data_IF_563802166193
#
_entry.id   IF_563802166193
#
_cell.length_a   1.000
_cell.length_b   1.000
_cell.length_c   1.000
_cell.angle_alpha   90.00
_cell.angle_beta   90.00
_cell.angle_gamma   90.00
#
_symmetry.space_group_name_H-M   'P 1'
#
loop_
_entity.id
_entity.type
_entity.pdbx_description
1 polymer ?
#
# COMPACT_ATOMS: atom_id res chain seq x y z
N UNK A 1 -11.52 23.26 -21.21
CA UNK A 1 -10.09 21.72 -21.48
C UNK A 1 -11.55 20.82 -21.02
N UNK A 2 -12.63 20.68 -20.01
CA UNK A 2 -13.27 19.76 -20.48
C UNK A 2 -14.94 21.26 -20.81
N UNK A 3 -15.35 20.87 -22.11
CA UNK A 3 -15.83 21.97 -22.58
C UNK A 3 -17.73 21.76 -22.62
N UNK A 4 -17.72 20.43 -22.49
CA UNK A 4 -19.24 19.66 -22.19
C UNK A 4 -19.44 19.34 -20.86
N UNK A 5 -18.82 19.37 -19.97
CA UNK A 5 -18.96 19.28 -18.81
C UNK A 5 -18.88 17.57 -18.21
N UNK A 6 -18.58 16.81 -19.17
CA UNK A 6 -18.68 15.09 -18.89
C UNK A 6 -17.69 14.64 -17.63
N UNK A 7 -16.50 15.66 -17.10
CA UNK A 7 -15.68 14.77 -16.90
C UNK A 7 -14.85 14.33 -17.24
N UNK A 8 -15.00 14.18 -18.41
CA UNK A 8 -14.00 13.69 -19.15
C UNK A 8 -13.38 13.99 -20.26
N UNK A 9 -12.36 14.09 -21.33
CA UNK A 9 -11.75 14.93 -22.18
C UNK A 9 -11.80 13.46 -23.71
N UNK A 10 -12.64 14.27 -24.44
CA UNK A 10 -12.62 13.73 -26.32
C UNK A 10 -11.30 14.03 -26.58
N UNK A 11 -11.24 13.82 -27.59
CA UNK A 11 -10.17 13.56 -28.67
C UNK A 11 -10.43 15.05 -29.23
N UNK A 12 -11.16 15.82 -29.20
CA UNK A 12 -11.26 17.28 -29.77
C UNK A 12 -11.19 18.44 -28.49
N UNK A 13 -11.46 17.82 -27.29
CA UNK A 13 -11.05 18.56 -26.07
C UNK A 13 -9.71 18.58 -25.73
N UNK A 14 -9.22 17.25 -25.68
CA UNK A 14 -7.98 17.27 -25.39
C UNK A 14 -7.09 18.16 -26.37
N UNK A 15 -7.21 17.89 -28.18
CA UNK A 15 -6.68 18.54 -28.80
C UNK A 15 -6.61 19.70 -28.79
N UNK A 16 -7.69 20.85 -28.42
CA UNK A 16 -8.02 22.01 -28.34
C UNK A 16 -6.97 22.41 -27.06
N UNK A 17 -7.21 21.49 -25.84
CA UNK A 17 -5.82 21.97 -24.77
C UNK A 17 -5.00 22.17 -24.88
N UNK A 18 -4.36 21.06 -25.67
CA UNK A 18 -2.27 20.89 -26.20
C UNK A 18 -2.22 22.12 -26.75
N UNK A 19 -3.26 21.99 -27.93
CA UNK A 19 -2.90 24.21 -28.52
C UNK A 19 -3.50 24.99 -27.57
N UNK A 20 -4.02 25.39 -26.96
CA UNK A 20 -4.12 26.54 -26.19
C UNK A 20 -2.93 26.59 -24.89
N UNK A 21 -2.83 25.05 -24.93
CA UNK A 21 -1.14 25.45 -23.55
C UNK A 21 0.13 25.53 -24.32
N UNK A 22 -0.29 25.46 -25.99
CA UNK A 22 1.33 25.85 -26.72
C UNK A 22 2.06 25.03 -26.56
N UNK A 23 1.62 23.69 -26.60
CA UNK A 23 2.42 22.62 -26.80
C UNK A 23 2.78 22.55 -28.69
N UNK A 24 3.93 22.50 -29.54
CA UNK A 24 3.45 22.56 -30.96
C UNK A 24 3.39 21.02 -31.25
N UNK A 25 2.46 20.24 -31.42
CA UNK A 25 2.23 19.04 -31.19
C UNK A 25 1.54 18.54 -32.91
N UNK A 26 1.63 17.60 -34.07
CA UNK A 26 1.01 17.43 -34.77
C UNK A 26 -0.44 16.76 -34.58
N UNK A 27 -1.27 16.79 -35.40
CA UNK A 27 -2.56 16.05 -35.09
C UNK A 27 -2.44 14.61 -35.04
N UNK A 28 -1.18 13.37 -35.87
CA UNK A 28 -0.68 12.55 -35.63
C UNK A 28 -0.14 12.39 -34.14
N UNK A 29 0.72 13.11 -33.62
CA UNK A 29 1.13 13.38 -32.38
C UNK A 29 0.24 13.30 -31.21
N UNK A 30 -0.95 14.49 -31.25
CA UNK A 30 -1.72 14.72 -30.18
C UNK A 30 -2.75 12.65 -30.51
N UNK A 31 -3.24 12.40 -31.55
CA UNK A 31 -3.40 11.13 -31.52
C UNK A 31 -2.80 10.01 -30.66
N UNK A 32 -1.50 9.86 -31.05
CA UNK A 32 -0.53 8.74 -30.11
C UNK A 32 -1.02 9.15 -28.90
N UNK A 33 -0.69 10.38 -28.84
CA UNK A 33 -0.40 10.81 -26.88
C UNK A 33 -2.16 10.47 -26.49
N UNK A 34 -3.17 11.02 -27.28
CA UNK A 34 -4.56 10.99 -26.77
C UNK A 34 -4.90 9.01 -26.44
N UNK A 35 -4.18 8.69 -27.62
CA UNK A 35 -4.62 6.60 -27.02
C UNK A 35 -3.14 6.11 -26.38
N UNK A 36 -1.94 6.79 -25.97
CA UNK A 36 -1.56 6.67 -24.32
C UNK A 36 -1.98 7.13 -23.06
N UNK A 37 -2.76 8.10 -23.03
CA UNK A 37 -3.52 8.29 -21.93
C UNK A 37 -5.39 7.71 -21.58
N UNK A 38 -5.48 7.31 -22.98
CA UNK A 38 -6.53 6.47 -23.29
C UNK A 38 -6.59 5.15 -22.76
N UNK A 39 -6.01 4.44 -21.78
CA UNK A 39 -5.75 3.18 -21.38
C UNK A 39 -7.17 1.86 -21.45
N UNK A 40 -8.02 2.31 -21.70
CA UNK A 40 -9.33 1.07 -21.48
C UNK A 40 -9.70 1.33 -22.86
N UNK A 41 -9.30 2.45 -23.59
CA UNK A 41 -9.68 2.62 -25.34
C UNK A 41 -11.27 3.22 -24.99
N UNK A 42 -11.81 3.63 -24.11
CA UNK A 42 -13.46 4.54 -24.38
C UNK A 42 -13.82 5.10 -24.77
N UNK A 43 -12.55 5.81 -25.86
CA UNK A 43 -12.77 6.95 -26.67
C UNK A 43 -12.43 8.80 -25.68
N UNK A 44 -12.23 8.62 -24.35
CA UNK A 44 -12.22 9.35 -23.70
C UNK A 44 -10.92 9.39 -22.76
N UNK A 45 -10.23 10.50 -22.26
CA UNK A 45 -9.45 10.74 -20.87
C UNK A 45 -10.07 10.57 -20.05
N UNK A 46 -10.62 10.03 -18.75
CA UNK A 46 -10.80 10.16 -17.44
C UNK A 46 -9.70 11.07 -16.67
N UNK A 47 -10.63 11.79 -15.62
CA UNK A 47 -9.23 12.15 -14.78
C UNK A 47 -8.44 11.29 -14.44
N UNK A 48 -8.46 10.29 -13.98
CA UNK A 48 -7.54 9.19 -13.34
C UNK A 48 -6.48 8.62 -14.39
N UNK A 49 -6.91 8.38 -15.74
CA UNK A 49 -5.97 8.21 -16.67
C UNK A 49 -5.28 9.27 -17.26
N UNK A 50 -6.04 10.46 -16.74
CA UNK A 50 -5.17 11.93 -17.16
C UNK A 50 -3.83 11.78 -16.09
N UNK A 51 -4.23 11.89 -14.88
CA UNK A 51 -3.44 12.03 -13.90
C UNK A 51 -2.28 10.48 -13.63
N UNK A 52 -2.79 9.57 -14.14
CA UNK A 52 -1.92 7.91 -14.39
C UNK A 52 -0.96 8.31 -15.17
N UNK A 53 -0.95 8.82 -16.42
CA UNK A 53 -0.12 9.43 -17.91
C UNK A 53 0.74 10.38 -17.52
N UNK A 54 0.84 11.57 -16.69
CA UNK A 54 1.40 12.14 -16.70
C UNK A 54 2.34 11.81 -15.15
N UNK A 55 1.59 10.86 -14.45
CA UNK A 55 2.50 10.88 -13.43
C UNK A 55 3.70 9.50 -13.37
N UNK A 56 3.54 8.71 -14.85
CA UNK A 56 4.33 7.55 -15.30
C UNK A 56 4.29 6.67 -13.67
N UNK A 57 5.33 5.54 -14.49
CA UNK A 57 5.37 3.96 -13.64
C UNK A 57 5.99 4.52 -12.55
N UNK A 58 5.82 3.61 -11.12
CA UNK A 58 6.78 2.97 -10.81
C UNK A 58 8.49 2.99 -10.99
N UNK A 59 8.99 3.47 -10.47
CA UNK A 59 10.72 3.09 -10.68
C UNK A 59 10.98 1.42 -9.83
N UNK A 60 11.62 0.84 -10.61
CA UNK A 60 11.80 -0.66 -10.14
C UNK A 60 12.05 -0.91 -8.68
N UNK A 61 12.49 0.06 -7.87
CA UNK A 61 12.67 -0.18 -7.05
C UNK A 61 11.34 -0.05 -5.99
N UNK A 62 10.43 0.58 -6.06
CA UNK A 62 9.75 1.19 -5.81
C UNK A 62 8.35 0.35 -6.08
N UNK A 63 8.65 -0.15 -7.44
CA UNK A 63 7.88 -1.39 -7.99
C UNK A 63 7.52 -3.01 -7.18
N UNK A 64 9.33 -3.04 -6.79
CA UNK A 64 9.51 -4.28 -5.95
C UNK A 64 9.36 -4.43 -4.83
N UNK A 65 8.80 -3.25 -4.21
CA UNK A 65 8.14 -2.92 -2.82
C UNK A 65 6.95 -2.97 -2.77
N UNK A 66 6.17 -2.43 -3.71
CA UNK A 66 4.73 -2.73 -3.64
C UNK A 66 4.48 -3.98 -4.07
N UNK A 67 5.12 -5.00 -4.63
CA UNK A 67 4.91 -6.61 -5.53
C UNK A 67 5.55 -7.18 -3.88
N UNK A 68 6.47 -6.85 -2.77
CA UNK A 68 6.60 -7.52 -1.57
C UNK A 68 5.07 -7.49 -0.79
N UNK A 69 5.22 -6.19 -0.43
CA UNK A 69 3.52 -5.96 -0.02
C UNK A 69 2.46 -6.73 -0.35
N UNK A 70 2.04 -7.19 -1.68
CA UNK A 70 0.98 -7.34 -2.02
C UNK A 70 1.29 -9.01 -1.79
N UNK A 71 2.72 -9.75 -1.91
CA UNK A 71 3.01 -10.93 -1.41
C UNK A 71 2.75 -11.23 0.27
N UNK A 72 2.79 -10.09 0.93
CA UNK A 72 2.73 -10.14 2.42
C UNK A 72 1.06 -10.13 2.77
N UNK A 73 -0.17 -9.42 1.76
CA UNK A 73 -1.18 -9.36 2.34
C UNK A 73 -1.65 -10.77 1.50
N UNK A 74 -1.24 -11.14 0.21
CA UNK A 74 -2.06 -12.55 -0.07
C UNK A 74 -1.72 -13.54 0.80
N UNK A 75 -2.04 -14.05 1.43
CA UNK A 75 -2.72 -15.11 2.91
C UNK A 75 -2.39 -16.48 1.85
N UNK A 76 -2.98 -17.03 1.22
CA UNK A 76 -3.17 -18.18 0.19
C UNK A 76 -2.55 -18.18 -0.84
N UNK A 77 -1.53 -17.19 -1.01
CA UNK A 77 -0.64 -17.36 -2.27
C UNK A 77 -0.70 -17.49 -3.47
N UNK A 78 -1.97 -17.36 -4.01
CA UNK A 78 -3.14 -17.53 -5.32
C UNK A 78 -2.64 -16.03 -5.88
N UNK A 79 -2.03 -15.22 -5.69
CA UNK A 79 -1.94 -14.42 -6.59
C UNK A 79 -2.76 -12.95 -6.87
N UNK A 80 -4.01 -13.13 -5.99
CA UNK A 80 -5.08 -12.00 -6.58
C UNK A 80 -5.45 -11.75 -4.78
N UNK A 81 -5.69 -10.76 -4.45
CA UNK A 81 -6.05 -10.38 -3.01
C UNK A 81 -7.96 -10.45 -3.31
N UNK A 82 -8.49 -10.89 -2.02
CA UNK A 82 -9.33 -11.09 -2.06
C UNK A 82 -9.78 -10.77 -0.27
N UNK A 83 -11.26 -10.77 -0.25
CA UNK A 83 -11.66 -10.69 1.11
C UNK A 83 -11.01 -11.66 2.19
N UNK A 84 -10.95 -12.57 1.87
CA UNK A 84 -10.28 -13.93 2.96
C UNK A 84 -9.15 -13.47 3.51
N UNK A 85 -8.30 -12.74 2.50
CA UNK A 85 -6.81 -12.46 2.54
C UNK A 85 -6.87 -11.05 3.83
N UNK A 86 -7.87 -10.70 3.41
CA UNK A 86 -8.04 -8.58 4.29
C UNK A 86 -8.82 -9.44 5.46
N UNK A 87 -9.35 -10.60 5.85
CA UNK A 87 -9.51 -11.20 7.61
C UNK A 87 -8.50 -11.97 8.03
N UNK A 88 -7.87 -12.56 7.31
CA UNK A 88 -6.84 -13.02 7.58
C UNK A 88 -5.71 -12.12 8.36
N UNK A 89 -5.29 -11.10 7.61
CA UNK A 89 -4.61 -10.13 8.08
C UNK A 89 -4.80 -8.92 8.85
N UNK A 90 -6.19 -8.68 8.43
CA UNK A 90 -6.57 -7.35 9.36
C UNK A 90 -7.58 -7.46 10.87
N UNK A 91 -7.67 -7.37 12.03
CA UNK A 91 -8.02 -7.16 13.09
C UNK A 91 -9.15 -6.05 12.90
N UNK A 92 -10.56 -5.97 12.56
CA UNK A 92 -11.20 -4.95 12.29
C UNK A 92 -11.82 -4.36 13.88
N UNK A 93 -11.75 -5.49 14.74
CA UNK A 93 -12.59 -5.37 16.28
C UNK A 93 -11.99 -4.01 16.91
N UNK A 94 -11.22 -3.64 16.97
CA UNK A 94 -11.18 -1.99 17.36
C UNK A 94 -11.19 -0.80 16.10
N UNK A 95 -11.93 -1.16 15.35
CA UNK A 95 -12.19 -0.20 14.99
C UNK A 95 -13.64 0.77 15.00
N UNK A 96 -13.42 2.04 15.08
CA UNK A 96 -14.64 3.06 15.78
C UNK A 96 -15.47 2.78 15.61
N UNK A 97 -15.96 2.60 14.21
CA UNK A 97 -17.45 2.43 13.66
C UNK A 97 -18.24 0.80 13.54
N UNK A 98 -16.92 -0.40 13.90
CA UNK A 98 -17.30 -1.32 14.28
C UNK A 98 -17.45 -1.42 15.95
N UNK A 99 -17.23 -0.77 16.32
CA UNK A 99 -17.00 -0.14 18.04
C UNK A 99 -18.77 0.30 18.48
N UNK A 100 -18.80 1.36 17.59
CA UNK A 100 -20.40 2.25 17.86
C UNK A 100 -21.30 1.15 16.97
N UNK A 101 -20.68 0.18 16.06
CA UNK A 101 -22.09 -0.81 15.87
C UNK A 101 -22.73 0.04 14.46
N UNK A 102 -22.00 1.09 13.97
CA UNK A 102 -22.27 1.50 12.65
C UNK A 102 -22.29 0.43 11.65
N UNK A 103 -21.02 -0.44 11.32
CA UNK A 103 -20.73 -1.00 10.42
C UNK A 103 -20.41 -2.24 11.16
N UNK A 104 -20.72 -3.32 9.80
CA UNK A 104 -19.31 -4.37 10.32
C UNK A 104 -18.08 -4.65 9.84
N UNK A 105 -17.60 -5.70 10.52
CA UNK A 105 -16.16 -6.06 10.48
C UNK A 105 -16.20 -5.91 9.07
N UNK A 106 -16.97 -7.02 8.22
CA UNK A 106 -17.21 -7.00 6.71
C UNK A 106 -17.25 -5.99 5.89
N UNK A 107 -18.02 -5.03 6.47
CA UNK A 107 -18.41 -3.62 5.48
C UNK A 107 -16.47 -2.83 5.76
N UNK A 108 -15.83 -2.88 6.74
CA UNK A 108 -14.64 -2.37 6.79
C UNK A 108 -13.64 -3.16 5.82
N UNK A 109 -13.58 -4.77 5.79
CA UNK A 109 -13.32 -5.15 5.32
C UNK A 109 -13.41 -4.64 3.81
N UNK A 110 -14.41 -5.12 3.14
CA UNK A 110 -14.58 -4.63 2.04
C UNK A 110 -14.11 -3.22 1.26
N UNK A 111 -14.65 -1.86 2.38
CA UNK A 111 -14.26 -0.98 1.93
C UNK A 111 -12.60 -0.76 1.53
N UNK A 112 -11.77 -1.57 2.56
CA UNK A 112 -10.58 -1.51 2.40
C UNK A 112 -9.63 -2.27 1.47
N UNK A 113 -10.81 -2.95 0.82
CA UNK A 113 -10.40 -3.97 -0.63
C UNK A 113 -10.55 -2.98 -1.75
N UNK A 114 -11.76 -2.39 -1.56
CA UNK A 114 -12.39 -1.53 -2.54
C UNK A 114 -11.07 -0.48 -2.86
N UNK A 115 -10.46 -0.04 -1.82
CA UNK A 115 -9.30 1.31 -1.99
C UNK A 115 -8.64 0.68 -3.14
N UNK A 116 -8.07 -0.52 -3.61
CA UNK A 116 -7.23 -1.29 -4.35
C UNK A 116 -7.52 -1.84 -5.37
N UNK A 117 -9.08 -1.95 -5.41
CA UNK A 117 -9.58 -2.66 -6.71
C UNK A 117 -9.93 -1.61 -7.14
N UNK A 118 -8.66 -1.60 -8.57
CA UNK A 118 -8.94 0.03 -9.72
C UNK A 118 -9.33 -0.36 -10.92
N UNK A 119 -10.04 -0.74 -11.48
CA UNK A 119 -10.85 -1.24 -12.55
C UNK A 119 -12.63 -1.77 -12.39
N UNK A 120 -12.92 -2.85 -12.71
CA UNK A 120 -13.58 -3.72 -12.71
C UNK A 120 -13.75 -3.66 -11.06
N UNK A 121 -15.24 -3.48 -10.81
CA UNK A 121 -15.50 -4.00 -9.22
C UNK A 121 -15.81 -5.29 -8.87
N UNK A 122 -14.70 -6.44 -8.66
CA UNK A 122 -15.36 -7.81 -8.82
C UNK A 122 -15.09 -8.52 -7.18
N UNK A 123 -14.55 -6.84 -6.53
CA UNK A 123 -13.90 -7.63 -4.81
C UNK A 123 -12.50 -8.68 -4.63
N UNK A 124 -12.09 -8.05 -6.13
CA UNK A 124 -10.34 -8.51 -6.15
C UNK A 124 -9.49 -7.85 -6.55
N UNK A 125 -8.61 -7.92 -6.00
CA UNK A 125 -7.42 -7.27 -6.66
C UNK A 125 -6.10 -8.24 -6.97
N UNK A 126 -5.69 -7.69 -8.60
CA UNK A 126 -4.43 -8.05 -8.94
C UNK A 126 -3.29 -7.43 -8.98
N UNK A 127 -2.12 -7.87 -9.22
CA UNK A 127 -1.31 -7.27 -8.74
C UNK A 127 -0.96 -6.43 -9.24
N UNK A 128 -1.30 -6.04 -10.85
CA UNK A 128 -1.30 -4.78 -11.62
C UNK A 128 -2.21 -3.54 -11.03
N UNK A 129 -3.24 -3.58 -10.42
CA UNK A 129 -4.06 -2.78 -9.37
C UNK A 129 -3.55 -2.52 -8.65
N UNK A 130 -2.97 -3.11 -7.65
CA UNK A 130 -2.13 -3.13 -6.27
C UNK A 130 -1.11 -2.20 -6.91
N UNK A 131 -0.26 -2.45 -7.71
CA UNK A 131 0.79 -1.40 -8.42
C UNK A 131 0.21 0.24 -8.65
N UNK A 132 -0.78 0.19 -9.99
CA UNK A 132 -1.88 1.19 -10.17
C UNK A 132 -1.98 2.24 -8.93
N UNK A 133 -2.37 1.53 -7.79
CA UNK A 133 -2.67 2.44 -6.49
C UNK A 133 -1.67 3.05 -6.17
N UNK A 134 -0.26 2.49 -6.15
CA UNK A 134 0.72 3.05 -5.51
C UNK A 134 1.67 4.02 -6.31
N UNK A 135 0.88 3.96 -7.65
CA UNK A 135 1.73 4.46 -8.30
C UNK A 135 1.16 5.90 -8.06
N UNK A 136 -0.19 6.09 -7.70
CA UNK A 136 -0.49 7.40 -7.70
C UNK A 136 -0.03 7.80 -5.89
N UNK A 137 -0.10 7.17 -5.21
CA UNK A 137 0.55 7.22 -3.92
C UNK A 137 1.79 7.83 -4.07
N UNK A 138 3.04 7.38 -4.98
CA UNK A 138 4.02 7.27 -4.92
C UNK A 138 4.21 8.81 -5.80
N UNK A 139 3.49 9.02 -6.63
CA UNK A 139 3.43 10.22 -7.36
C UNK A 139 3.51 11.77 -6.13
N UNK A 140 3.03 11.22 -4.98
CA UNK A 140 2.98 12.21 -4.60
C UNK A 140 5.07 12.44 -3.02
N UNK A 141 5.55 11.42 -3.56
CA UNK A 141 6.45 11.24 -2.76
C UNK A 141 7.53 10.98 -3.49
N UNK A 142 8.33 12.23 -3.01
CA UNK A 142 9.78 12.52 -3.98
C UNK A 142 10.71 11.71 -3.68
N UNK A 143 11.21 11.44 -2.33
CA UNK A 143 12.39 10.49 -1.93
C UNK A 143 11.73 8.47 -1.77
N UNK A 144 12.73 7.59 -2.53
CA UNK A 144 12.57 6.35 -2.64
C UNK A 144 12.59 5.76 -1.18
N UNK A 145 13.63 6.54 -0.13
CA UNK A 145 13.80 5.61 0.86
C UNK A 145 12.60 6.34 1.74
N UNK A 146 11.97 7.41 1.32
CA UNK A 146 11.03 8.00 2.63
C UNK A 146 9.50 6.87 1.90
N UNK A 147 9.31 6.51 0.50
CA UNK A 147 8.64 5.64 -0.16
C UNK A 147 8.98 4.54 1.16
N UNK A 148 10.00 3.79 0.79
CA UNK A 148 10.34 2.41 1.33
C UNK A 148 9.89 1.94 2.93
N UNK A 149 10.22 3.76 3.72
CA UNK A 149 9.84 3.43 4.94
C UNK A 149 8.24 3.21 5.51
N UNK A 150 7.76 3.55 4.54
CA UNK A 150 6.26 4.08 4.57
C UNK A 150 5.58 2.63 4.15
N UNK A 151 5.87 1.99 2.97
CA UNK A 151 5.65 0.57 2.48
C UNK A 151 5.63 -0.68 3.61
N UNK A 152 7.15 -0.32 3.84
CA UNK A 152 7.49 -1.24 5.03
C UNK A 152 6.74 -1.08 6.25
N UNK A 153 6.65 0.08 6.58
CA UNK A 153 6.16 0.25 7.46
C UNK A 153 4.56 0.34 8.11
N UNK A 154 3.67 0.42 7.05
CA UNK A 154 1.85 -0.25 6.60
C UNK A 154 2.14 -1.65 6.23
N UNK A 155 2.93 -2.29 5.48
CA UNK A 155 2.45 -3.64 5.46
C UNK A 155 3.32 -4.66 6.75
N UNK A 156 4.02 -3.39 7.38
CA UNK A 156 4.73 -5.03 8.43
C UNK A 156 6.10 -5.58 7.82
N UNK A 157 6.76 -4.89 6.72
CA UNK A 157 7.38 -6.01 5.91
C UNK A 157 8.78 -5.43 6.73
N UNK A 158 9.91 -6.49 6.91
CA UNK A 158 11.11 -6.46 7.57
C UNK A 158 12.28 -6.42 6.79
N UNK A 159 13.24 -5.69 7.24
CA UNK A 159 14.60 -5.12 6.32
C UNK A 159 14.17 -3.92 6.23
N UNK A 160 14.86 -3.32 5.53
CA UNK A 160 15.56 -2.13 4.99
C UNK A 160 16.86 -1.59 5.80
N UNK A 161 17.24 -0.87 5.36
CA UNK A 161 18.41 0.23 6.14
C UNK A 161 18.73 1.51 6.37
N UNK A 162 19.18 1.43 7.64
CA UNK A 162 19.26 2.76 8.02
C UNK A 162 18.20 3.23 8.57
N UNK A 163 17.74 4.16 7.57
CA UNK A 163 16.54 5.07 7.76
C UNK A 163 15.11 4.45 7.40
N UNK A 164 15.38 4.05 6.27
CA UNK A 164 13.91 3.04 5.82
C UNK A 164 13.90 1.84 6.36
N UNK A 165 14.36 1.08 7.07
CA UNK A 165 14.34 -0.31 7.83
C UNK A 165 12.65 0.20 8.57
N UNK A 166 12.21 -0.93 8.00
CA UNK A 166 11.02 -1.43 9.49
C UNK A 166 11.38 -0.85 11.06
N UNK A 167 10.58 -0.38 11.34
CA UNK A 167 10.43 -0.34 13.31
C UNK A 167 8.63 -0.38 13.60
N UNK A 168 8.08 -1.28 12.69
CA UNK A 168 6.75 -1.52 13.24
C UNK A 168 6.65 -3.33 13.17
N UNK A 169 7.25 -3.81 12.56
CA UNK A 169 7.65 -5.81 12.56
C UNK A 169 7.68 -5.66 14.71
N UNK A 170 6.94 -6.52 15.14
CA UNK A 170 6.89 -6.92 16.15
C UNK A 170 8.41 -7.35 16.94
N UNK A 171 8.96 -7.20 17.90
CA UNK A 171 10.32 -7.49 18.53
C UNK A 171 9.69 -8.03 20.28
N UNK A 172 10.11 -9.39 20.15
CA UNK A 172 9.72 -10.11 21.56
C UNK A 172 10.64 -10.56 22.25
N UNK A 173 10.85 -11.01 23.10
CA UNK A 173 12.04 -11.73 23.72
C UNK A 173 12.17 -13.00 24.09
N UNK A 174 12.95 -13.59 23.18
CA UNK A 174 12.30 -15.22 23.49
C UNK A 174 13.57 -15.85 24.35
N UNK A 175 13.48 -17.00 24.51
CA UNK A 175 14.43 -18.25 24.99
C UNK A 175 14.14 -18.66 24.46
N UNK A 176 15.94 -19.30 24.04
CA UNK A 176 16.03 -20.32 22.95
C UNK A 176 16.52 -21.49 24.05
N UNK A 177 16.88 -22.47 23.47
CA UNK A 177 17.18 -23.95 23.93
C UNK A 177 17.85 -24.09 24.53
N UNK A 178 18.99 -22.94 24.49
CA UNK A 178 20.23 -23.41 25.31
C UNK A 178 19.89 -22.50 26.58
N UNK A 179 18.64 -21.56 26.69
CA UNK A 179 18.53 -21.33 28.43
C UNK A 179 18.95 -19.61 27.51
N UNK A 180 19.84 -19.25 26.74
CA UNK A 180 19.96 -18.35 26.31
C UNK A 180 18.93 -17.01 26.11
N UNK A 181 18.92 -15.95 26.17
CA UNK A 181 17.61 -14.60 25.34
C UNK A 181 18.09 -13.53 24.75
N UNK A 182 17.52 -13.86 24.09
CA UNK A 182 17.42 -12.51 22.63
C UNK A 182 16.32 -11.58 22.76
N UNK A 183 16.27 -10.24 22.26
CA UNK A 183 15.21 -9.70 21.17
C UNK A 183 15.16 -9.89 20.12
N UNK A 184 14.03 -10.97 19.21
CA UNK A 184 13.46 -11.31 18.49
C UNK A 184 12.74 -10.60 17.72
N UNK A 185 12.78 -10.37 15.78
CA UNK A 185 12.13 -9.42 15.45
C UNK A 185 11.16 -10.79 14.99
N UNK A 186 10.01 -11.09 14.99
CA UNK A 186 8.49 -11.68 14.39
C UNK A 186 8.92 -10.83 12.98
N UNK A 187 9.34 -11.64 11.83
CA UNK A 187 9.36 -10.95 10.41
C UNK A 187 8.47 -11.26 10.01
N UNK A 188 7.75 -10.14 9.04
CA UNK A 188 6.39 -10.16 8.15
C UNK A 188 5.37 -10.68 9.19
N UNK A 189 5.51 -9.53 10.03
CA UNK A 189 4.22 -9.27 11.33
C UNK A 189 2.92 -9.81 11.01
N UNK A 190 2.79 -9.21 9.63
CA UNK A 190 1.21 -8.98 9.46
C UNK A 190 -0.07 -9.80 9.44
N UNK A 191 -0.57 -9.78 10.28
CA UNK A 191 -1.71 -10.99 10.72
C UNK A 191 -1.19 -11.93 11.88
N UNK A 192 0.04 -11.58 12.33
CA UNK A 192 0.37 -12.52 13.39
C UNK A 192 -0.36 -11.90 14.72
N UNK A 193 -1.30 -12.35 15.14
CA UNK A 193 -2.25 -11.95 16.27
C UNK A 193 -1.32 -12.12 17.50
N UNK A 194 -1.53 -10.95 18.85
CA UNK A 194 -0.94 -10.88 19.97
C UNK A 194 -0.80 -12.58 20.91
N UNK A 195 -1.42 -13.58 20.29
CA UNK A 195 -1.25 -14.94 21.51
C UNK A 195 0.29 -15.15 21.18
N UNK A 196 0.69 -16.30 21.98
CA UNK A 196 2.30 -16.37 21.81
C UNK A 196 2.24 -17.60 21.17
N UNK A 197 1.22 -18.27 20.53
CA UNK A 197 1.48 -19.65 19.98
C UNK A 197 1.81 -19.58 18.47
N UNK A 198 0.82 -18.23 17.91
CA UNK A 198 1.10 -17.87 16.37
C UNK A 198 2.24 -16.60 16.04
N UNK A 199 2.89 -15.91 17.29
CA UNK A 199 4.27 -15.63 17.66
C UNK A 199 5.77 -16.74 17.30
N UNK A 200 5.43 -17.68 18.19
CA UNK A 200 6.29 -19.30 18.19
C UNK A 200 5.94 -19.65 17.06
N UNK A 201 4.81 -19.78 16.48
CA UNK A 201 4.88 -20.39 14.71
C UNK A 201 5.70 -19.71 13.91
N UNK A 202 5.54 -17.94 13.88
CA UNK A 202 6.12 -17.93 13.18
C UNK A 202 7.77 -16.91 13.38
N UNK A 203 8.34 -17.05 14.39
CA UNK A 203 9.65 -17.39 15.08
C UNK A 203 10.23 -18.65 14.15
N UNK A 204 9.68 -19.88 14.49
CA UNK A 204 10.15 -20.90 13.92
C UNK A 204 10.23 -21.48 12.13
N UNK A 205 9.06 -20.86 11.52
CA UNK A 205 9.40 -20.57 10.28
C UNK A 205 10.44 -19.70 10.12
N UNK A 206 10.71 -18.96 10.70
CA UNK A 206 12.39 -18.03 10.57
C UNK A 206 13.37 -18.98 11.11
N UNK A 207 13.10 -19.58 11.24
CA UNK A 207 14.59 -20.59 12.25
C UNK A 207 14.90 -20.43 13.08
N UNK A 208 14.13 -19.99 14.20
CA UNK A 208 14.57 -19.76 15.57
C UNK A 208 13.54 -20.53 16.42
N UNK A 209 14.38 -21.69 16.96
CA UNK A 209 13.53 -22.43 18.01
C UNK A 209 13.86 -21.82 19.33
N UNK A 210 12.31 -21.56 20.10
CA UNK A 210 12.38 -21.52 20.94
C UNK A 210 11.84 -22.00 21.94
N UNK A 211 12.11 -21.70 23.44
CA UNK A 211 11.30 -22.77 24.63
C UNK A 211 10.32 -21.83 25.19
N UNK A 212 10.46 -20.58 25.02
CA UNK A 212 9.33 -19.64 25.80
C UNK A 212 9.54 -18.34 25.06
N UNK A 213 8.49 -17.54 24.72
CA UNK A 213 8.48 -15.90 23.80
C UNK A 213 7.31 -15.44 25.13
N UNK A 214 8.40 -14.02 25.70
CA UNK A 214 7.65 -13.31 26.41
C UNK A 214 6.80 -11.65 25.58
N UNK A 215 5.84 -11.65 25.79
CA UNK A 215 4.90 -9.89 25.03
C UNK A 215 4.98 -9.31 25.80
N UNK A 216 5.20 -8.61 26.69
CA UNK A 216 5.06 -8.00 27.77
C UNK A 216 6.34 -6.93 28.03
N UNK A 217 6.70 -6.50 27.11
CA UNK A 217 7.97 -6.01 26.56
C UNK A 217 7.54 -4.97 25.63
N UNK A 218 6.29 -4.59 25.49
CA UNK A 218 5.95 -3.85 24.06
C UNK A 218 6.95 -2.64 24.97
N UNK A 219 7.93 -2.30 23.86
CA UNK A 219 8.74 -0.99 23.57
C UNK A 219 8.08 0.12 22.90
N UNK A 220 7.26 0.72 23.14
CA UNK A 220 7.25 2.06 22.72
C UNK A 220 7.95 2.89 22.05
N UNK A 221 8.18 2.43 21.13
CA UNK A 221 9.43 2.95 20.15
C UNK A 221 9.65 4.57 20.51
N UNK A 222 10.92 4.77 20.80
CA UNK A 222 11.01 6.08 21.50
C UNK A 222 10.83 6.77 20.70
N UNK A 223 10.23 8.13 20.78
CA UNK A 223 10.47 9.57 20.28
C UNK A 223 11.11 9.53 18.76
N UNK A 224 10.75 9.63 18.01
CA UNK A 224 11.48 9.84 16.88
C UNK A 224 12.03 11.67 16.94
N UNK A 225 13.52 11.57 17.11
CA UNK A 225 14.08 12.57 16.75
C UNK A 225 13.73 13.34 16.02
N UNK A 226 13.48 14.61 16.30
CA UNK A 226 13.49 15.83 15.22
C UNK A 226 14.37 16.45 14.33
N UNK A 227 13.54 16.06 13.30
CA UNK A 227 14.52 15.94 12.17
C UNK A 227 13.79 16.48 10.88
N UNK A 228 13.58 18.08 10.41
CA UNK A 228 12.90 18.90 9.29
C UNK A 228 11.68 18.50 9.51
N UNK A 229 11.04 19.47 9.01
CA UNK A 229 9.52 20.09 8.73
C UNK A 229 8.77 19.29 7.82
N UNK A 230 7.90 18.48 8.44
CA UNK A 230 6.85 17.53 7.70
C UNK A 230 6.42 18.36 6.57
N UNK A 231 6.38 18.22 5.43
CA UNK A 231 5.95 19.16 4.19
C UNK A 231 4.62 18.48 4.42
N UNK A 232 3.15 19.33 4.83
CA UNK A 232 2.05 19.19 4.67
C UNK A 232 1.54 18.67 3.48
N UNK A 233 1.22 17.69 2.78
CA UNK A 233 1.26 17.53 1.79
C UNK A 233 0.50 15.96 1.09
N UNK A 234 0.16 15.11 1.75
CA UNK A 234 -0.38 14.09 0.89
C UNK A 234 -1.26 13.59 2.17
N UNK A 235 -2.76 13.56 1.35
CA UNK A 235 -3.82 13.18 2.19
C UNK A 235 -3.95 12.06 3.19
N UNK A 236 -4.74 12.38 4.18
CA UNK A 236 -4.60 11.52 5.33
C UNK A 236 -5.44 10.10 4.56
N UNK A 237 -4.25 9.13 4.48
CA UNK A 237 -4.73 8.07 3.72
C UNK A 237 -5.78 6.87 5.75
N UNK A 238 -6.72 6.87 5.26
CA UNK A 238 -7.67 6.49 5.74
C UNK A 238 -7.44 5.25 6.25
N UNK A 239 -6.68 4.62 6.24
CA UNK A 239 -5.99 3.24 6.51
C UNK A 239 -4.98 3.81 7.95
N UNK A 240 -5.51 3.84 8.87
CA UNK A 240 -5.08 3.55 10.41
C UNK A 240 -5.10 2.02 11.09
N UNK A 241 -3.41 2.00 10.46
CA UNK A 241 -2.80 0.81 11.33
C UNK A 241 -3.26 1.15 12.62
N UNK A 242 -3.51 -0.05 13.78
CA UNK A 242 -3.88 0.14 14.74
C UNK A 242 -2.73 -1.08 15.37
#
# INVERSE_FOLDING_TARGET
>A
MDDDNSRTLDLAEFSKAIREHGLPLSSSEVADLFAFFDDDRSGHISYDEFLTGIRGDLNDRRRQLVLLAFAVVDADGNGILDLDDIIAKYNADKHPDVLSGKRTKHDVFREFLDTFDGGEKDGKVHPSEFVRYYANVSASIDDDDYFELMIRNAWHISGGDGWSANSTCRRVLVTLEDGSQRVQEVENDLGVHGNVAAIADALKAQGVQVSAVETSGYVDNVKAKPGKKLQHGAGESSIVFG
#
